data_IF_534082828159
#
_entry.id   IF_534082828159
#
_cell.length_a   1.000
_cell.length_b   1.000
_cell.length_c   1.000
_cell.angle_alpha   90.00
_cell.angle_beta   90.00
_cell.angle_gamma   90.00
#
_symmetry.space_group_name_H-M   'P 1'
#
loop_
_entity.id
_entity.type
_entity.pdbx_description
1 polymer ?
#
# COMPACT_ATOMS: atom_id res chain seq x y z
N UNK A 1 8.06 -22.85 11.90
CA UNK A 1 8.05 -21.15 11.92
C UNK A 1 7.17 -21.09 13.10
N UNK A 2 7.74 -20.65 14.59
CA UNK A 2 7.07 -20.53 15.38
C UNK A 2 6.15 -19.00 16.00
N UNK A 3 5.01 -18.89 15.87
CA UNK A 3 4.44 -17.06 15.37
C UNK A 3 4.54 -16.90 16.58
N UNK A 4 4.03 -17.24 17.96
CA UNK A 4 3.99 -16.56 19.19
C UNK A 4 5.72 -16.36 19.26
N UNK A 5 6.82 -16.56 19.38
CA UNK A 5 7.78 -16.48 19.58
C UNK A 5 8.34 -15.20 18.09
N UNK A 6 7.89 -15.30 16.99
CA UNK A 6 7.86 -14.45 16.31
C UNK A 6 7.19 -13.00 16.45
N UNK A 7 6.40 -13.13 17.23
CA UNK A 7 5.47 -11.76 17.45
C UNK A 7 5.70 -11.29 18.43
N UNK A 8 6.01 -12.23 20.02
CA UNK A 8 7.14 -11.42 20.54
C UNK A 8 8.40 -10.82 20.19
N UNK A 9 9.20 -11.47 19.43
CA UNK A 9 10.52 -10.82 18.82
C UNK A 9 10.06 -9.32 18.83
N UNK A 10 8.87 -9.26 17.32
CA UNK A 10 8.75 -8.13 16.80
C UNK A 10 8.63 -7.20 16.85
N UNK A 11 7.39 -7.24 18.76
CA UNK A 11 6.92 -6.70 19.36
C UNK A 11 8.07 -6.23 19.93
N UNK A 12 9.13 -6.62 20.75
CA UNK A 12 10.30 -6.05 21.45
C UNK A 12 10.86 -5.37 21.15
N UNK A 13 11.24 -5.97 19.47
CA UNK A 13 12.17 -4.64 18.95
C UNK A 13 11.09 -3.33 18.64
N UNK A 14 10.17 -3.43 17.67
CA UNK A 14 9.22 -2.32 17.65
C UNK A 14 9.40 -1.62 19.24
N UNK A 15 9.43 -1.76 20.41
CA UNK A 15 9.19 -1.48 21.32
C UNK A 15 10.38 -0.79 21.66
N UNK A 16 11.56 -1.28 21.63
CA UNK A 16 12.86 -0.79 21.75
C UNK A 16 13.46 0.50 20.77
N UNK A 17 12.85 0.11 19.39
CA UNK A 17 13.04 1.22 18.56
C UNK A 17 12.64 2.54 18.50
N UNK A 18 11.00 2.22 19.17
CA UNK A 18 10.18 3.05 19.92
C UNK A 18 10.81 4.26 20.69
N UNK A 19 11.17 3.67 21.55
CA UNK A 19 11.47 4.17 22.76
C UNK A 19 12.70 4.76 22.59
N UNK A 20 14.03 4.08 22.67
CA UNK A 20 15.58 3.99 22.56
C UNK A 20 16.20 4.87 21.55
N UNK A 21 15.81 4.64 20.08
CA UNK A 21 15.88 4.94 19.05
C UNK A 21 15.35 6.19 18.58
N UNK A 22 14.05 6.42 18.27
CA UNK A 22 13.32 7.05 17.62
C UNK A 22 12.45 8.38 19.02
N UNK A 23 12.23 7.54 19.71
CA UNK A 23 11.92 8.38 21.18
C UNK A 23 10.43 9.33 20.66
N UNK A 24 9.62 8.49 19.74
CA UNK A 24 8.18 8.19 19.75
C UNK A 24 7.21 7.53 20.67
N UNK A 25 5.91 8.36 20.26
CA UNK A 25 4.96 7.95 21.23
C UNK A 25 4.04 7.21 20.93
N UNK A 26 3.97 6.93 19.54
CA UNK A 26 3.32 5.69 19.12
C UNK A 26 3.53 5.78 17.92
N UNK A 27 2.85 4.62 16.95
CA UNK A 27 3.01 4.20 15.47
C UNK A 27 1.86 4.82 14.81
N UNK A 28 2.07 5.27 13.44
CA UNK A 28 0.85 5.34 12.57
C UNK A 28 0.48 4.62 11.65
N UNK A 29 -0.06 3.89 10.95
CA UNK A 29 -0.18 2.86 10.04
C UNK A 29 -1.21 2.99 8.71
N UNK A 30 -0.54 3.18 7.76
CA UNK A 30 -1.91 3.16 6.41
C UNK A 30 -2.52 1.94 6.44
N UNK A 31 -3.59 1.02 6.74
CA UNK A 31 -3.94 0.40 6.00
C UNK A 31 -5.13 -0.02 4.79
N UNK A 32 -4.70 -0.24 4.26
CA UNK A 32 -5.19 -0.90 2.82
C UNK A 32 -6.07 -1.68 2.77
N UNK A 33 -6.03 -2.59 3.54
CA UNK A 33 -7.39 -3.43 3.15
C UNK A 33 -6.61 -5.18 3.01
N UNK A 34 -5.31 -4.94 2.31
CA UNK A 34 -4.65 -5.81 2.59
C UNK A 34 -4.09 -6.42 3.46
N UNK A 35 -3.59 -7.53 3.61
CA UNK A 35 -3.13 -8.75 4.62
C UNK A 35 -1.44 -8.01 4.85
N UNK A 36 -0.87 -7.33 4.35
CA UNK A 36 0.66 -7.21 4.81
C UNK A 36 0.20 -5.75 5.30
N UNK A 37 -0.51 -4.65 5.41
CA UNK A 37 -0.99 -3.18 6.35
C UNK A 37 -1.69 -4.00 7.12
N UNK A 38 -2.56 -5.35 7.27
CA UNK A 38 -3.74 -6.18 8.76
C UNK A 38 -2.48 -6.61 9.70
N UNK A 39 -1.46 -7.13 9.05
CA UNK A 39 -0.50 -8.11 9.98
C UNK A 39 0.19 -6.73 10.34
N UNK A 40 0.67 -5.65 10.22
CA UNK A 40 1.93 -5.01 10.54
C UNK A 40 0.86 -4.04 11.34
N UNK A 41 -0.56 -3.62 11.21
CA UNK A 41 -1.03 -3.03 11.99
C UNK A 41 -1.41 -3.92 13.37
N UNK A 42 -2.03 -5.13 13.76
CA UNK A 42 -1.42 -6.28 14.27
C UNK A 42 -0.65 -5.86 15.14
N UNK A 43 0.35 -6.33 14.68
CA UNK A 43 1.50 -6.37 15.68
C UNK A 43 1.92 -4.94 16.18
N UNK A 44 1.74 -4.04 15.71
CA UNK A 44 2.11 -2.22 16.30
C UNK A 44 1.03 -2.76 17.63
N UNK A 45 -0.18 -3.05 17.29
CA UNK A 45 -0.89 -3.33 18.50
C UNK A 45 -0.31 -4.18 19.64
N UNK A 46 -0.06 -5.28 19.54
CA UNK A 46 0.60 -5.99 19.92
C UNK A 46 1.92 -5.37 21.29
N UNK A 47 2.50 -4.81 20.39
CA UNK A 47 3.91 -4.28 20.81
C UNK A 47 3.36 -3.34 21.85
N UNK A 48 2.98 -2.52 21.38
CA UNK A 48 2.84 -0.86 22.07
C UNK A 48 1.42 -0.76 22.98
N UNK A 49 0.02 -1.19 22.25
CA UNK A 49 -1.29 -1.33 22.78
C UNK A 49 -2.51 -0.65 21.53
N UNK A 50 -2.87 -0.65 21.51
CA UNK A 50 -4.16 0.27 20.70
C UNK A 50 -4.03 1.67 20.69
N UNK A 51 -4.31 2.00 21.67
CA UNK A 51 -4.36 3.49 22.52
C UNK A 51 -3.07 4.61 21.70
N UNK A 52 -2.39 3.81 21.48
CA UNK A 52 -1.03 4.18 20.86
C UNK A 52 -0.37 3.95 19.57
N UNK A 53 -1.68 3.31 18.30
CA UNK A 53 -1.73 2.78 17.13
C UNK A 53 -2.73 4.23 16.98
N UNK A 54 -2.13 4.64 15.62
CA UNK A 54 -3.21 5.39 14.47
C UNK A 54 -3.35 4.73 13.35
N UNK A 55 -4.13 4.52 13.05
CA UNK A 55 -4.55 4.03 11.76
C UNK A 55 -5.02 5.35 10.56
N UNK A 56 -4.58 5.14 9.25
CA UNK A 56 -4.60 5.66 8.38
C UNK A 56 -5.88 4.81 7.05
N UNK A 57 -6.75 5.77 6.29
CA UNK A 57 -7.17 4.85 5.57
C UNK A 57 -7.23 6.15 4.49
N UNK A 58 -6.70 5.61 3.44
CA UNK A 58 -6.22 7.08 2.49
C UNK A 58 -6.35 6.57 0.97
N UNK A 59 -8.05 6.41 0.73
CA UNK A 59 -8.62 5.93 -0.37
C UNK A 59 -8.43 7.06 -1.53
N UNK A 60 -8.28 6.79 -2.64
CA UNK A 60 -8.56 7.32 -3.95
C UNK A 60 -9.43 7.23 -5.09
N UNK A 61 -9.32 7.72 -6.17
CA UNK A 61 -10.07 7.07 -7.35
C UNK A 61 -10.56 5.66 -8.05
N UNK A 62 -9.16 5.28 -7.57
CA UNK A 62 -8.92 3.95 -8.70
C UNK A 62 -9.16 2.89 -7.41
N UNK A 63 -9.20 3.30 -6.18
CA UNK A 63 -9.27 2.34 -4.64
C UNK A 63 -10.63 1.81 -4.49
N UNK A 64 -11.13 0.12 -4.50
CA UNK A 64 -12.04 -0.85 -4.59
C UNK A 64 -12.58 -0.03 -3.41
N UNK A 65 -13.90 -0.31 -3.27
CA UNK A 65 -14.46 0.56 -2.06
C UNK A 65 -14.52 -1.04 -0.93
N UNK A 66 -14.13 -1.99 -1.41
CA UNK A 66 -14.21 -3.25 -0.91
C UNK A 66 -12.89 -3.11 0.30
N UNK A 67 -12.25 -2.81 -0.43
CA UNK A 67 -10.64 -2.76 0.23
C UNK A 67 -10.61 -1.55 1.34
N UNK A 68 -11.31 -0.81 1.06
CA UNK A 68 -11.86 0.84 2.51
C UNK A 68 -12.44 0.25 3.52
N UNK A 69 -13.10 -0.90 2.92
CA UNK A 69 -14.77 -1.44 4.00
C UNK A 69 -13.26 -2.27 4.57
N UNK A 70 -12.70 -3.04 4.22
CA UNK A 70 -12.01 -4.29 4.74
C UNK A 70 -11.02 -3.29 5.93
N UNK A 71 -10.39 -2.22 5.56
CA UNK A 71 -9.33 -0.73 6.40
C UNK A 71 -10.33 -0.89 7.83
N UNK A 72 -11.54 -0.42 7.17
CA UNK A 72 -12.47 0.34 8.34
C UNK A 72 -12.91 -1.47 9.43
N UNK A 73 -13.13 -2.42 8.82
CA UNK A 73 -13.44 -3.39 9.75
C UNK A 73 -12.12 -3.87 10.36
N UNK A 74 -11.45 -3.80 10.19
CA UNK A 74 -9.74 -4.39 10.43
C UNK A 74 -9.34 -3.39 11.92
N UNK A 75 -9.69 -2.14 11.48
CA UNK A 75 -9.63 -0.74 12.49
C UNK A 75 -9.96 -0.88 13.86
N UNK A 76 -11.45 -1.31 13.25
CA UNK A 76 -12.62 -1.38 14.16
C UNK A 76 -12.09 -3.08 14.95
N UNK A 77 -11.95 -3.72 14.26
CA UNK A 77 -11.86 -5.49 15.09
C UNK A 77 -10.27 -4.95 15.91
N UNK A 78 -9.41 -4.04 15.89
CA UNK A 78 -7.99 -3.90 16.74
C UNK A 78 -8.78 -3.11 17.71
N UNK A 79 -9.68 -2.23 17.72
CA UNK A 79 -9.65 -0.88 18.57
C UNK A 79 -9.11 0.16 18.43
N UNK A 80 -8.68 0.46 17.43
CA UNK A 80 -7.44 1.48 17.23
C UNK A 80 -8.06 2.76 17.24
N UNK A 81 -7.49 3.94 17.36
CA UNK A 81 -8.20 4.85 16.96
C UNK A 81 -7.61 5.18 15.08
N UNK A 82 -8.78 5.74 14.14
CA UNK A 82 -8.35 5.83 12.71
C UNK A 82 -8.79 7.07 12.14
N UNK A 83 -8.50 7.20 11.28
CA UNK A 83 -9.20 8.82 10.31
C UNK A 83 -9.26 7.96 8.47
N UNK A 84 -10.34 7.98 7.98
CA UNK A 84 -10.29 8.19 6.34
C UNK A 84 -9.99 9.74 5.73
N UNK A 85 -9.02 9.51 4.73
CA UNK A 85 -8.63 11.03 4.23
C UNK A 85 -9.14 9.77 2.57
N UNK A 86 -9.78 10.75 1.96
CA UNK A 86 -10.15 10.46 0.25
C UNK A 86 -9.03 12.01 -0.44
N UNK A 87 -7.44 11.37 -0.73
CA UNK A 87 -6.57 11.63 -1.31
C UNK A 87 -6.93 12.01 -2.71
N UNK A 88 -8.15 11.38 -3.35
CA UNK A 88 -8.38 11.99 -4.99
C UNK A 88 -9.02 13.38 -5.17
N UNK A 89 -9.06 14.21 -4.55
CA UNK A 89 -8.98 15.44 -4.84
C UNK A 89 -7.97 16.42 -5.01
N UNK A 90 -6.56 15.79 -4.08
CA UNK A 90 -5.76 16.34 -4.38
C UNK A 90 -5.30 16.08 -5.30
N UNK A 91 -4.90 14.72 -5.65
CA UNK A 91 -4.41 13.90 -6.81
C UNK A 91 -4.72 15.02 -8.66
N UNK A 92 -5.99 15.16 -8.12
CA UNK A 92 -6.84 15.59 -9.25
C UNK A 92 -6.54 17.32 -9.66
N UNK A 93 -6.52 17.52 -8.89
CA UNK A 93 -5.94 19.51 -8.51
C UNK A 93 -4.76 19.54 -9.22
N UNK A 94 -3.78 18.34 -9.11
CA UNK A 94 -2.17 18.31 -9.59
C UNK A 94 -2.03 17.73 -10.55
N UNK A 95 -3.39 17.34 -11.41
CA UNK A 95 -3.65 16.89 -12.54
C UNK A 95 -2.94 15.19 -12.73
N UNK A 96 -2.96 14.52 -11.51
CA UNK A 96 -2.47 13.01 -11.83
C UNK A 96 -3.35 12.45 -12.75
N UNK A 97 -4.53 12.48 -12.66
CA UNK A 97 -5.59 11.60 -13.23
C UNK A 97 -5.04 12.09 -14.67
N UNK A 98 -5.34 13.16 -15.25
CA UNK A 98 -5.37 13.70 -16.46
C UNK A 98 -4.36 13.08 -17.14
N UNK A 99 -3.30 13.30 -16.27
CA UNK A 99 -1.67 13.14 -16.95
C UNK A 99 -1.96 11.53 -17.46
N UNK A 100 -2.22 10.35 -16.71
CA UNK A 100 -2.53 9.09 -16.58
C UNK A 100 -3.37 9.17 -17.96
N UNK A 101 -4.65 9.52 -17.88
CA UNK A 101 -5.67 9.03 -18.80
C UNK A 101 -4.92 9.45 -20.20
N UNK A 102 -4.78 10.82 -20.15
CA UNK A 102 -3.82 11.25 -21.41
C UNK A 102 -2.84 10.34 -22.30
N UNK A 103 -1.94 9.88 -21.20
CA UNK A 103 -0.99 8.67 -21.70
C UNK A 103 -1.69 7.34 -22.00
N UNK A 104 -2.79 7.17 -21.72
CA UNK A 104 -4.08 5.76 -22.13
C UNK A 104 -4.49 6.32 -23.33
N UNK A 105 -5.49 7.20 -23.60
CA UNK A 105 -5.96 7.65 -24.36
C UNK A 105 -4.81 7.98 -25.97
N UNK A 106 -3.63 7.66 -25.64
CA UNK A 106 -2.86 7.62 -26.92
C UNK A 106 -2.62 6.85 -27.85
N UNK A 107 -3.15 5.45 -26.94
CA UNK A 107 -3.19 3.80 -27.32
C UNK A 107 -4.86 3.41 -27.43
N UNK A 108 -5.40 3.99 -26.53
CA UNK A 108 -6.97 3.80 -26.68
C UNK A 108 -7.49 4.98 -26.80
N UNK A 109 -7.98 5.91 -27.97
CA UNK A 109 -8.99 7.20 -27.99
C UNK A 109 -10.05 6.95 -27.17
N UNK A 110 -10.69 6.10 -27.44
CA UNK A 110 -12.22 6.39 -26.57
C UNK A 110 -11.28 6.01 -24.89
N UNK A 111 -10.52 5.85 -24.15
CA UNK A 111 -10.58 5.51 -22.92
C UNK A 111 -11.10 7.04 -22.32
N UNK A 112 -11.78 6.49 -20.89
CA UNK A 112 -12.72 7.59 -20.13
C UNK A 112 -13.49 6.94 -18.88
N UNK A 113 -14.39 7.60 -18.61
CA UNK A 113 -15.29 7.49 -17.09
C UNK A 113 -15.13 5.76 -17.32
N UNK A 114 -15.64 5.60 -15.95
CA UNK A 114 -16.06 3.88 -15.73
C UNK A 114 -15.02 3.07 -16.79
N UNK A 115 -14.00 3.17 -17.30
CA UNK A 115 -13.05 2.55 -17.76
C UNK A 115 -11.85 1.94 -16.71
N UNK A 116 -11.20 0.65 -16.48
CA UNK A 116 -10.17 0.54 -15.51
C UNK A 116 -9.02 0.00 -16.25
N UNK A 117 -7.91 0.17 -15.92
CA UNK A 117 -6.41 0.00 -16.69
C UNK A 117 -5.75 -0.68 -15.84
N UNK A 118 -4.53 -1.48 -16.53
CA UNK A 118 -3.55 -1.83 -15.68
C UNK A 118 -2.12 -2.41 -16.84
N UNK A 119 -0.96 -2.05 -16.19
CA UNK A 119 -0.24 -2.57 -17.10
C UNK A 119 0.18 -4.10 -16.96
N UNK A 120 0.44 -5.07 -18.14
CA UNK A 120 1.08 -6.43 -17.75
C UNK A 120 2.58 -6.00 -18.69
N UNK A 121 3.27 -7.50 -18.03
CA UNK A 121 4.58 -7.91 -18.45
C UNK A 121 4.46 -9.09 -19.49
N UNK A 122 4.55 -9.36 -21.09
CA UNK A 122 4.57 -10.28 -21.51
C UNK A 122 6.25 -10.41 -21.80
N UNK A 123 6.56 -11.80 -21.78
CA UNK A 123 7.92 -12.53 -22.16
C UNK A 123 8.77 -13.00 -21.09
N UNK A 124 9.68 -13.45 -21.12
CA UNK A 124 10.44 -13.61 -19.70
C UNK A 124 10.76 -14.88 -19.27
N UNK A 125 10.35 -15.81 -20.51
CA UNK A 125 10.60 -17.26 -20.27
C UNK A 125 11.74 -17.48 -21.41
N UNK A 126 12.83 -17.72 -21.48
CA UNK A 126 13.59 -18.16 -22.53
C UNK A 126 13.98 -17.14 -23.63
N UNK A 127 14.75 -15.90 -23.09
CA UNK A 127 15.33 -14.88 -23.99
C UNK A 127 14.65 -14.09 -24.70
N UNK A 128 12.99 -14.63 -24.74
CA UNK A 128 12.10 -13.19 -25.11
C UNK A 128 12.56 -11.74 -25.01
N UNK A 129 12.31 -10.76 -25.40
CA UNK A 129 12.27 -9.38 -25.19
C UNK A 129 11.26 -9.17 -24.36
N UNK A 130 11.18 -8.56 -22.73
CA UNK A 130 9.78 -8.24 -22.30
C UNK A 130 9.00 -6.55 -22.92
N UNK A 131 7.68 -7.26 -23.15
CA UNK A 131 7.02 -6.01 -23.76
C UNK A 131 5.83 -5.68 -22.46
N UNK A 132 6.15 -3.88 -22.10
CA UNK A 132 4.74 -3.87 -21.28
C UNK A 132 3.46 -3.72 -22.29
N UNK A 133 2.38 -3.81 -21.80
CA UNK A 133 1.41 -4.27 -22.86
C UNK A 133 0.08 -3.17 -21.34
N UNK A 134 -0.30 -2.17 -22.56
CA UNK A 134 -1.63 -1.97 -21.37
C UNK A 134 -3.55 -2.25 -21.80
N UNK A 135 -3.39 -3.13 -20.59
CA UNK A 135 -4.67 -3.78 -21.02
C UNK A 135 -5.91 -3.02 -20.27
N UNK A 136 -6.87 -2.74 -20.93
CA UNK A 136 -7.78 -1.59 -20.18
C UNK A 136 -9.43 -2.80 -20.49
N UNK A 137 -10.21 -2.27 -19.29
CA UNK A 137 -11.66 -2.85 -19.21
C UNK A 137 -12.66 -1.71 -19.70
N UNK A 138 -13.26 -1.85 -20.72
CA UNK A 138 -14.59 -0.82 -20.99
C UNK A 138 -15.82 -0.62 -19.82
N UNK A 139 -15.98 0.15 -19.73
CA UNK A 139 -17.73 0.00 -18.90
C UNK A 139 -18.76 -1.38 -18.91
N UNK A 140 -18.74 -1.99 -19.96
CA UNK A 140 -19.32 -2.52 -20.42
C UNK A 140 -18.51 -3.94 -19.95
N UNK A 141 -17.50 -4.19 -19.53
CA UNK A 141 -16.49 -5.41 -19.31
C UNK A 141 -15.35 -6.11 -20.24
N UNK A 142 -16.11 -5.56 -21.76
CA UNK A 142 -14.75 -6.04 -22.83
C UNK A 142 -13.69 -5.96 -22.21
N UNK A 143 -12.65 -6.15 -22.56
CA UNK A 143 -11.04 -6.21 -22.36
C UNK A 143 -10.27 -6.12 -23.50
N UNK A 144 -9.82 -5.33 -23.84
CA UNK A 144 -8.43 -4.72 -24.85
C UNK A 144 -7.15 -4.51 -24.30
N UNK A 145 -6.40 -5.13 -25.20
CA UNK A 145 -4.98 -4.81 -24.77
C UNK A 145 -4.00 -4.15 -26.24
N UNK A 146 -2.96 -3.71 -25.85
CA UNK A 146 -1.92 -2.89 -26.76
C UNK A 146 -0.96 -3.03 -26.43
N UNK A 147 0.13 -2.91 -27.40
CA UNK A 147 1.50 -2.47 -26.94
C UNK A 147 1.49 -1.14 -26.04
N UNK A 148 2.25 -1.22 -24.98
CA UNK A 148 2.40 0.19 -24.19
C UNK A 148 4.20 0.79 -24.84
N UNK A 149 3.95 1.79 -25.50
CA UNK A 149 5.43 2.68 -25.85
C UNK A 149 5.58 3.18 -24.58
N UNK A 150 7.07 3.49 -24.71
CA UNK A 150 8.11 3.20 -23.76
C UNK A 150 7.26 4.85 -22.66
N UNK A 151 7.25 6.13 -23.54
CA UNK A 151 6.77 6.92 -22.86
C UNK A 151 5.11 7.38 -22.13
N UNK A 152 4.47 6.41 -22.99
CA UNK A 152 3.28 6.40 -22.50
C UNK A 152 3.23 5.34 -21.05
N UNK A 153 4.23 4.66 -20.89
CA UNK A 153 4.42 3.67 -19.77
C UNK A 153 5.08 4.55 -18.67
N UNK A 154 5.89 5.38 -19.09
CA UNK A 154 6.67 6.26 -18.06
C UNK A 154 5.67 7.43 -17.39
N UNK A 155 5.03 7.84 -18.57
CA UNK A 155 3.78 8.73 -17.46
C UNK A 155 2.84 8.09 -16.61
N UNK A 156 2.56 7.16 -17.39
CA UNK A 156 1.16 5.81 -16.40
C UNK A 156 2.03 5.31 -14.99
N UNK A 157 3.07 5.04 -15.17
CA UNK A 157 4.24 5.06 -13.74
C UNK A 157 4.38 5.82 -12.59
N UNK A 158 4.66 7.48 -13.66
CA UNK A 158 4.92 8.10 -12.78
C UNK A 158 4.16 8.90 -12.19
N UNK A 159 2.20 9.15 -12.54
CA UNK A 159 1.23 9.14 -12.19
C UNK A 159 0.64 8.10 -10.45
N UNK A 160 1.10 6.45 -11.43
CA UNK A 160 0.90 5.78 -10.10
C UNK A 160 2.06 5.74 -8.27
N UNK A 161 3.62 6.00 -8.98
CA UNK A 161 3.94 6.41 -7.46
C UNK A 161 3.79 7.70 -7.24
N UNK A 162 3.23 8.63 -8.19
CA UNK A 162 2.38 9.94 -7.00
C UNK A 162 2.01 9.17 -6.19
N UNK A 163 0.59 9.03 -6.69
CA UNK A 163 -0.27 8.58 -5.81
C UNK A 163 0.02 8.10 -4.08
N UNK A 164 1.35 6.87 -4.52
CA UNK A 164 2.17 6.51 -2.98
C UNK A 164 2.57 7.23 -2.54
N UNK A 165 3.39 8.26 -3.24
CA UNK A 165 4.12 9.97 -2.30
C UNK A 165 2.76 10.94 -1.33
N UNK A 166 1.74 10.92 -2.16
CA UNK A 166 0.92 11.57 -1.58
C UNK A 166 0.31 11.00 -0.71
N UNK A 167 0.44 9.34 -0.84
CA UNK A 167 -0.20 8.68 0.93
C UNK A 167 0.81 9.17 1.81
N UNK A 168 1.95 8.53 1.72
CA UNK A 168 3.05 8.98 2.59
C UNK A 168 3.06 10.10 2.95
N UNK A 169 2.90 11.40 2.28
CA UNK A 169 3.26 12.68 2.53
C UNK A 169 1.60 12.79 3.78
N UNK A 170 0.44 12.19 3.57
CA UNK A 170 -0.57 11.69 4.90
C UNK A 170 0.09 11.39 5.96
N UNK A 171 0.63 10.45 5.78
CA UNK A 171 1.17 9.47 6.90
C UNK A 171 2.25 10.17 7.96
N UNK A 172 3.22 10.92 7.21
CA UNK A 172 4.06 11.73 7.77
C UNK A 172 3.36 13.20 8.70
N UNK A 173 2.48 13.56 8.13
CA UNK A 173 1.95 14.64 8.71
C UNK A 173 0.88 13.99 9.79
N UNK A 174 0.49 13.14 10.05
CA UNK A 174 -0.36 12.47 11.17
C UNK A 174 0.72 11.95 11.83
N UNK A 175 1.89 11.20 11.35
CA UNK A 175 2.65 10.89 12.31
C UNK A 175 3.74 12.28 13.31
N UNK A 176 3.38 13.24 12.63
CA UNK A 176 4.37 14.82 13.12
C UNK A 176 3.27 15.12 14.35
N UNK A 177 2.12 15.21 13.87
CA UNK A 177 0.87 16.13 14.81
C UNK A 177 1.17 15.26 15.91
N UNK A 178 1.33 13.73 15.88
CA UNK A 178 0.55 12.99 17.25
C UNK A 178 2.46 12.90 17.99
N UNK A 179 3.35 12.77 17.28
CA UNK A 179 5.07 12.45 17.73
C UNK A 179 5.07 11.18 17.46
N UNK A 180 4.29 11.03 16.32
CA UNK A 180 4.20 9.33 15.96
C UNK A 180 5.63 8.76 15.12
N UNK A 181 5.77 7.11 14.43
CA UNK A 181 6.49 7.38 13.52
C UNK A 181 5.56 6.44 13.02
N UNK A 182 6.26 6.48 11.69
CA UNK A 182 5.44 5.78 10.30
C UNK A 182 5.95 4.51 10.22
N UNK A 183 4.65 3.22 10.13
CA UNK A 183 5.09 2.08 9.80
C UNK A 183 4.84 1.80 8.24
N UNK A 184 5.74 1.15 7.87
CA UNK A 184 5.97 0.59 6.41
C UNK A 184 5.52 -0.65 6.49
N UNK A 185 4.36 -1.23 5.36
CA UNK A 185 4.43 -2.85 5.49
C UNK A 185 4.71 -3.60 4.29
N UNK A 186 6.00 -3.68 3.73
CA UNK A 186 6.47 -4.33 2.62
C UNK A 186 6.96 -5.63 3.88
N UNK A 187 6.62 -7.04 2.75
CA UNK A 187 6.83 -7.64 3.23
C UNK A 187 8.34 -7.88 2.77
N UNK A 188 9.09 -9.73 2.85
CA UNK A 188 10.17 -9.70 2.36
C UNK A 188 11.04 -9.82 0.89
N UNK A 189 9.64 -10.23 0.17
CA UNK A 189 9.96 -10.46 -1.31
C UNK A 189 9.81 -8.96 -1.99
N UNK A 190 9.05 -8.18 -1.33
CA UNK A 190 8.99 -6.77 -1.61
C UNK A 190 10.01 -5.75 -1.54
N UNK A 191 10.81 -6.41 -0.59
CA UNK A 191 11.49 -5.40 0.79
C UNK A 191 12.73 -5.86 -0.01
N UNK A 192 13.07 -7.37 -0.19
CA UNK A 192 14.78 -7.80 -1.35
C UNK A 192 14.27 -7.61 -2.90
N UNK A 193 13.62 -7.61 -3.23
CA UNK A 193 13.53 -7.15 -4.81
C UNK A 193 13.21 -5.05 -5.23
N UNK A 194 13.28 -4.48 -3.97
CA UNK A 194 13.07 -3.12 -4.26
C UNK A 194 11.99 -3.13 -4.63
N UNK A 195 10.75 -3.62 -4.82
CA UNK A 195 9.38 -3.12 -5.21
C UNK A 195 8.04 -2.30 -4.59
N UNK A 196 8.79 -0.76 -4.50
CA UNK A 196 8.46 0.00 -3.55
C UNK A 196 8.44 1.15 -4.38
N UNK A 197 7.75 2.42 -4.53
CA UNK A 197 7.98 3.20 -4.80
C UNK A 197 8.98 4.07 -3.47
N UNK A 198 9.97 5.00 -4.00
CA UNK A 198 11.12 5.88 -4.09
C UNK A 198 10.27 7.28 -3.01
N UNK A 199 10.32 7.35 -1.95
CA UNK A 199 10.00 8.32 -1.06
C UNK A 199 8.05 8.14 -1.33
N UNK A 200 7.60 6.99 -1.58
CA UNK A 200 5.94 6.28 -0.88
C UNK A 200 6.47 5.61 -0.11
N UNK A 201 6.05 4.19 -0.55
CA UNK A 201 5.21 3.00 0.67
C UNK A 201 7.05 2.45 0.68
N UNK A 202 7.73 2.64 -0.11
CA UNK A 202 9.18 2.73 0.13
C UNK A 202 9.99 3.58 1.66
N UNK A 203 9.14 4.53 2.11
CA UNK A 203 9.29 5.26 3.56
C UNK A 203 8.85 4.90 4.41
N UNK A 204 9.85 4.61 5.32
CA UNK A 204 8.85 4.84 6.92
C UNK A 204 10.26 4.26 7.57
N UNK A 205 9.52 4.61 9.51
CA UNK A 205 10.49 4.69 10.05
C UNK A 205 10.95 3.46 10.70
N UNK A 206 9.78 2.40 10.45
CA UNK A 206 9.55 0.86 11.32
C UNK A 206 9.08 0.16 10.16
N UNK A 207 9.54 -1.28 9.93
CA UNK A 207 9.15 -2.11 9.05
C UNK A 207 8.87 -3.47 9.50
N UNK A 208 8.27 -3.58 10.51
CA UNK A 208 7.97 -4.63 11.22
C UNK A 208 7.99 -6.06 10.17
N UNK A 209 7.68 -6.26 8.90
CA UNK A 209 7.03 -7.70 8.49
C UNK A 209 7.92 -7.86 7.00
N UNK A 210 9.25 -7.14 6.98
CA UNK A 210 9.96 -6.60 6.29
C UNK A 210 11.14 -8.22 5.72
N UNK A 211 11.51 -8.67 7.00
CA UNK A 211 12.04 -9.69 6.87
C UNK A 211 11.22 -11.58 6.57
N UNK A 212 9.44 -10.94 6.93
CA UNK A 212 8.72 -12.20 6.33
C UNK A 212 8.29 -13.02 5.34
N UNK A 213 8.48 -13.81 4.49
CA UNK A 213 7.88 -14.48 3.54
C UNK A 213 6.46 -14.38 3.62
N UNK A 214 5.31 -13.82 2.54
CA UNK A 214 4.37 -13.85 2.36
C UNK A 214 3.64 -15.01 3.08
N UNK A 215 3.89 -16.43 2.89
CA UNK A 215 3.23 -17.11 3.45
C UNK A 215 3.28 -17.24 5.17
N UNK A 216 4.28 -17.33 5.60
CA UNK A 216 4.66 -16.16 7.07
C UNK A 216 3.49 -15.31 7.37
N UNK A 217 3.26 -14.11 6.69
CA UNK A 217 2.46 -13.35 6.84
C UNK A 217 0.97 -13.84 7.05
N UNK A 218 0.17 -14.28 5.89
CA UNK A 218 -0.77 -15.28 5.96
C UNK A 218 -0.49 -16.09 7.30
N UNK A 219 0.50 -16.96 7.92
CA UNK A 219 0.20 -17.64 9.15
C UNK A 219 -0.05 -16.59 10.00
N UNK A 220 0.92 -15.66 10.26
CA UNK A 220 0.46 -14.80 11.55
C UNK A 220 -0.88 -14.40 11.66
N UNK A 221 -1.43 -13.84 10.35
CA UNK A 221 -3.18 -13.34 10.10
C UNK A 221 -3.79 -14.10 11.04
N UNK A 222 -3.90 -15.36 10.12
CA UNK A 222 -4.60 -16.31 11.09
C UNK A 222 -4.56 -16.76 12.35
N UNK A 223 -2.96 -16.84 12.93
CA UNK A 223 -2.62 -16.62 13.89
C UNK A 223 -3.21 -15.89 15.18
N UNK A 224 -2.81 -14.71 14.91
CA UNK A 224 -3.91 -13.17 15.20
C UNK A 224 -5.09 -13.02 15.00
N UNK A 225 -6.18 -13.74 14.52
CA UNK A 225 -7.77 -14.06 14.04
C UNK A 225 -7.97 -12.87 13.61
N UNK A 226 -6.97 -12.15 12.34
CA UNK A 226 -7.42 -11.46 11.50
C UNK A 226 -8.22 -12.23 10.13
N UNK A 227 -8.87 -11.71 9.67
CA UNK A 227 -10.43 -12.66 8.70
C UNK A 227 -9.53 -11.96 7.60
N UNK A 228 -10.00 -13.57 6.41
CA UNK A 228 -9.08 -13.87 5.52
C UNK A 228 -10.09 -13.06 4.20
N UNK A 229 -11.01 -12.05 4.66
CA UNK A 229 -11.92 -11.94 3.66
C UNK A 229 -11.10 -10.61 3.17
#
# INVERSE_FOLDING_TARGET
FDMDAEIERISARLREILSKTLRKRGLGVAISGGIDSSVSAALCVEAIGKERVYGLLLPEQDSAAASTSRGDQLARHLGIDYEEFNIAPTLEAIGCYEQRDEAIRSVFPEYGKGWANKIVIKGGLEGQVNHFLLVVRTPDGEMKEARLPLKEYLKIVAATNFKQRIRKTMEYFHADRLNYAVVGTPNRLEYDQGFFVKNGDGSADVKPIAHLYKTQVYALARHMGLTEE
#
